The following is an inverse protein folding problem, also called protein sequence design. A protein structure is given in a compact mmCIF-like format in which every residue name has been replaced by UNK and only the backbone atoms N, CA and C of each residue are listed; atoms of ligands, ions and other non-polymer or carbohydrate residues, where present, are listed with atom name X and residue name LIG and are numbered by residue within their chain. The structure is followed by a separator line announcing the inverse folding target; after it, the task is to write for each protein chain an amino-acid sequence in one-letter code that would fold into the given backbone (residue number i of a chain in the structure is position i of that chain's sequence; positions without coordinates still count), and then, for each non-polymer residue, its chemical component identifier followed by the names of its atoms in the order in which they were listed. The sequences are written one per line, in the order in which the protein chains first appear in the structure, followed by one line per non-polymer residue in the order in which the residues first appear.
data_IF_802667485822
#
_entry.id   IF_802667485822
#
_cell.length_a   1.000
_cell.length_b   1.000
_cell.length_c   1.000
_cell.angle_alpha   90.00
_cell.angle_beta   90.00
_cell.angle_gamma   90.00
#
_symmetry.space_group_name_H-M   'P 1'
#
loop_
_entity.id
_entity.type
_entity.pdbx_description
1 polymer ?
#
# COMPACT_ATOMS: atom_id res chain seq x y z
N UNK A 1 41.50 -13.77 17.81
CA UNK A 1 40.23 -12.87 17.92
C UNK A 1 39.99 -12.11 16.64
N UNK A 2 39.54 -12.77 15.63
CA UNK A 2 39.10 -11.81 14.32
C UNK A 2 37.90 -12.04 14.35
N UNK A 3 37.94 -10.53 14.26
CA UNK A 3 36.32 -10.28 14.12
C UNK A 3 35.92 -10.08 13.03
N UNK A 4 35.37 -11.50 12.99
CA UNK A 4 34.05 -11.28 11.43
C UNK A 4 32.98 -9.92 11.72
N UNK A 5 33.82 -9.00 10.89
CA UNK A 5 32.77 -7.85 9.97
C UNK A 5 31.33 -8.03 9.62
N UNK A 6 30.54 -8.37 10.21
CA UNK A 6 28.87 -8.31 9.99
C UNK A 6 28.72 -7.07 8.82
N UNK A 7 28.96 -7.67 7.43
CA UNK A 7 28.49 -6.86 6.61
C UNK A 7 27.08 -6.46 7.02
N UNK A 8 27.10 -4.80 6.78
CA UNK A 8 25.91 -4.10 7.37
C UNK A 8 25.02 -4.45 5.77
N UNK A 9 24.07 -5.50 6.34
CA UNK A 9 23.50 -5.36 4.91
C UNK A 9 22.50 -4.28 4.85
N UNK A 10 23.24 -3.81 3.60
CA UNK A 10 22.44 -2.30 2.76
C UNK A 10 21.03 -2.27 2.46
N UNK A 11 20.38 -1.94 3.17
CA UNK A 11 18.73 -2.69 3.18
C UNK A 11 18.30 -1.21 1.78
N UNK A 12 18.44 -1.68 0.77
CA UNK A 12 17.93 -0.50 -0.57
C UNK A 12 16.33 -0.45 -0.08
N UNK A 13 15.73 0.61 -0.12
CA UNK A 13 14.30 0.51 -0.17
C UNK A 13 14.13 0.05 -1.98
N UNK A 14 12.61 -0.74 -1.35
CA UNK A 14 12.44 -0.65 -2.63
C UNK A 14 12.00 -0.19 -3.60
N UNK A 15 11.94 -0.25 -4.70
CA UNK A 15 11.72 1.06 -5.91
C UNK A 15 10.06 1.02 -5.78
N UNK A 16 9.88 2.42 -5.88
CA UNK A 16 8.53 3.10 -6.46
C UNK A 16 7.85 2.47 -8.11
N UNK A 17 6.63 2.40 -7.37
CA UNK A 17 5.94 1.58 -8.44
C UNK A 17 5.92 2.62 -9.75
N UNK A 18 5.99 4.23 -9.72
CA UNK A 18 6.09 4.77 -10.76
C UNK A 18 7.24 4.78 -11.85
N UNK A 19 8.35 4.71 -10.92
CA UNK A 19 9.65 4.47 -11.11
C UNK A 19 9.70 2.85 -12.39
N UNK A 20 9.48 1.75 -11.68
CA UNK A 20 9.52 0.34 -12.37
C UNK A 20 8.89 0.87 -13.67
N UNK A 21 7.43 1.15 -13.58
CA UNK A 21 6.62 1.49 -14.73
C UNK A 21 7.41 3.11 -15.82
N UNK A 22 8.08 3.58 -15.88
CA UNK A 22 8.40 3.96 -16.15
C UNK A 22 10.39 3.27 -16.99
N UNK A 23 10.50 2.63 -16.20
CA UNK A 23 11.80 2.12 -16.93
C UNK A 23 11.71 0.59 -17.29
N UNK A 24 10.38 0.22 -17.12
CA UNK A 24 9.62 -0.85 -18.56
C UNK A 24 9.33 -0.17 -19.47
N UNK A 25 8.55 0.99 -19.64
CA UNK A 25 8.40 1.99 -20.57
C UNK A 25 9.58 2.39 -21.51
N UNK A 26 10.86 3.02 -21.00
CA UNK A 26 12.01 2.92 -21.68
C UNK A 26 12.31 1.68 -22.32
N UNK A 27 12.49 0.59 -21.44
CA UNK A 27 13.06 -0.71 -21.87
C UNK A 27 12.13 -1.17 -23.06
N UNK A 28 10.58 -0.50 -23.24
CA UNK A 28 9.75 -1.58 -24.12
C UNK A 28 10.09 -0.46 -25.52
N UNK A 29 9.81 0.63 -25.28
CA UNK A 29 10.39 1.78 -26.62
C UNK A 29 11.69 1.37 -27.42
N UNK A 30 12.67 0.84 -26.15
CA UNK A 30 14.52 0.11 -27.17
C UNK A 30 13.70 -0.76 -27.59
N UNK A 31 12.82 -1.90 -27.46
CA UNK A 31 12.94 -3.13 -27.75
C UNK A 31 12.64 -2.81 -29.42
N UNK A 32 11.23 -2.07 -29.05
CA UNK A 32 10.04 -2.11 -30.61
C UNK A 32 10.95 -1.16 -31.11
N UNK A 33 11.56 -0.29 -30.87
CA UNK A 33 12.50 0.86 -32.37
C UNK A 33 13.52 -0.19 -32.79
N UNK A 34 13.96 -1.23 -31.92
CA UNK A 34 14.60 -2.60 -32.80
C UNK A 34 13.84 -3.22 -33.77
N UNK A 35 12.51 -3.70 -33.18
CA UNK A 35 11.82 -5.02 -33.81
C UNK A 35 11.54 -3.73 -35.29
N UNK A 36 10.92 -2.50 -35.20
CA UNK A 36 11.25 -1.82 -36.41
C UNK A 36 11.77 -1.60 -37.09
N UNK A 37 13.02 -1.23 -36.55
CA UNK A 37 14.17 -1.61 -37.60
C UNK A 37 13.92 -2.92 -38.52
N UNK A 38 14.02 -3.77 -37.56
CA UNK A 38 14.64 -5.26 -37.87
C UNK A 38 13.43 -5.57 -39.33
N UNK A 39 12.31 -5.38 -38.88
CA UNK A 39 11.03 -5.78 -39.80
C UNK A 39 11.28 -4.23 -40.94
N UNK A 40 11.59 -3.20 -40.88
CA UNK A 40 11.93 -2.53 -42.19
C UNK A 40 13.39 -3.08 -42.70
N UNK A 41 14.33 -3.43 -42.34
CA UNK A 41 15.08 -4.22 -42.70
C UNK A 41 14.91 -5.47 -43.48
N UNK A 42 14.10 -6.45 -42.77
CA UNK A 42 13.33 -7.59 -43.21
C UNK A 42 12.63 -7.53 -44.91
N UNK A 43 11.55 -6.29 -44.51
CA UNK A 43 10.96 -5.86 -45.53
C UNK A 43 12.02 -5.85 -46.83
N UNK A 44 12.56 -4.61 -46.70
CA UNK A 44 13.51 -3.70 -47.64
C UNK A 44 14.65 -4.56 -48.26
N UNK A 45 15.06 -5.24 -47.71
CA UNK A 45 16.53 -6.22 -48.52
C UNK A 45 15.85 -7.98 -48.62
N UNK A 46 14.95 -8.16 -47.77
CA UNK A 46 14.86 -9.56 -47.81
C UNK A 46 13.43 -10.01 -48.30
N UNK A 47 12.68 -9.62 -47.93
CA UNK A 47 10.90 -9.79 -48.42
C UNK A 47 10.85 -9.09 -49.96
N UNK A 48 10.86 -8.03 -49.82
CA UNK A 48 10.83 -7.31 -51.56
C UNK A 48 11.32 -7.52 -52.23
N UNK A 49 12.84 -8.38 -52.15
CA UNK A 49 13.30 -8.47 -53.10
C UNK A 49 13.08 -10.50 -53.63
N UNK A 50 11.88 -11.03 -53.07
CA UNK A 50 11.25 -12.14 -53.05
C UNK A 50 11.64 -13.41 -52.19
N UNK A 51 12.92 -13.21 -50.97
CA UNK A 51 12.73 -14.05 -49.74
C UNK A 51 12.25 -13.54 -48.79
N UNK A 52 11.16 -14.23 -48.53
CA UNK A 52 10.29 -14.44 -47.43
C UNK A 52 10.83 -14.93 -46.48
N UNK A 53 11.37 -16.19 -46.53
CA UNK A 53 12.14 -17.41 -45.48
C UNK A 53 12.80 -16.35 -44.89
N UNK A 54 13.61 -16.02 -45.43
CA UNK A 54 14.80 -15.31 -45.02
C UNK A 54 14.51 -13.42 -43.85
N UNK A 55 13.50 -12.75 -44.70
CA UNK A 55 12.97 -11.93 -44.03
C UNK A 55 12.46 -12.51 -42.47
N UNK A 56 11.59 -13.70 -42.24
CA UNK A 56 10.83 -14.13 -41.59
C UNK A 56 12.48 -14.36 -40.52
N UNK A 57 13.10 -15.20 -41.29
CA UNK A 57 14.10 -15.61 -40.37
C UNK A 57 15.25 -14.15 -39.31
N UNK A 58 15.03 -13.08 -40.36
CA UNK A 58 15.38 -12.34 -39.55
C UNK A 58 15.05 -11.72 -38.43
N UNK A 59 13.41 -11.23 -39.01
CA UNK A 59 12.77 -11.04 -37.64
C UNK A 59 12.40 -11.65 -36.70
N UNK A 60 12.77 -13.01 -36.08
CA UNK A 60 12.63 -13.97 -35.29
C UNK A 60 13.78 -14.05 -34.75
N UNK A 61 15.15 -14.20 -35.73
CA UNK A 61 16.23 -13.63 -34.92
C UNK A 61 16.20 -12.47 -34.16
N UNK A 62 16.01 -11.94 -34.54
CA UNK A 62 16.12 -10.42 -34.01
C UNK A 62 15.58 -10.55 -33.11
N UNK A 63 14.35 -11.13 -32.44
CA UNK A 63 13.64 -11.19 -31.41
C UNK A 63 14.21 -11.83 -30.53
N UNK A 64 14.49 -13.12 -30.86
CA UNK A 64 15.64 -13.71 -29.97
C UNK A 64 16.94 -13.43 -29.51
N UNK A 65 17.55 -12.41 -30.01
CA UNK A 65 19.34 -11.90 -30.45
C UNK A 65 18.60 -10.23 -28.96
N UNK A 66 18.00 -9.81 -29.03
CA UNK A 66 17.57 -8.62 -28.86
C UNK A 66 17.21 -8.91 -26.27
N UNK A 67 16.04 -10.86 -27.43
CA UNK A 67 15.32 -10.86 -25.70
C UNK A 67 16.37 -11.59 -25.48
N UNK A 68 17.38 -11.98 -25.35
CA UNK A 68 19.24 -12.35 -25.20
C UNK A 68 19.44 -11.76 -24.37
N UNK A 69 20.23 -10.61 -25.22
CA UNK A 69 20.67 -9.44 -24.89
C UNK A 69 20.27 -8.68 -23.53
N UNK A 70 19.01 -8.11 -23.36
CA UNK A 70 18.03 -7.45 -22.00
C UNK A 70 18.50 -8.81 -20.96
N UNK A 71 17.99 -10.01 -21.11
CA UNK A 71 18.26 -11.05 -20.61
C UNK A 71 19.48 -11.25 -19.60
N UNK A 72 20.84 -11.49 -20.42
CA UNK A 72 22.37 -10.77 -20.08
C UNK A 72 22.44 -9.70 -19.53
N UNK A 73 22.10 -8.19 -20.21
CA UNK A 73 21.96 -6.91 -19.23
C UNK A 73 21.76 -6.87 -17.74
N UNK A 74 20.53 -8.05 -17.80
CA UNK A 74 19.80 -8.03 -16.11
C UNK A 74 20.88 -9.19 -15.51
N UNK A 75 21.01 -9.85 -16.12
CA UNK A 75 21.79 -11.24 -15.42
C UNK A 75 23.13 -11.11 -14.89
N UNK A 76 23.78 -10.39 -15.58
CA UNK A 76 25.42 -9.85 -15.49
C UNK A 76 25.31 -8.52 -14.34
N UNK A 77 24.51 -7.53 -14.85
CA UNK A 77 24.51 -6.19 -14.62
C UNK A 77 23.37 -5.90 -13.40
N UNK A 78 22.41 -6.62 -13.40
CA UNK A 78 21.12 -6.11 -12.43
C UNK A 78 20.43 -5.20 -13.54
N UNK A 79 20.92 -4.62 -14.29
CA UNK A 79 20.09 -3.66 -14.93
C UNK A 79 19.82 -3.81 -16.70
N UNK A 80 18.64 -3.07 -16.57
CA UNK A 80 18.52 -3.12 -18.10
C UNK A 80 18.41 -1.43 -18.66
N UNK A 81 18.78 -1.14 -19.96
CA UNK A 81 18.71 0.47 -20.09
C UNK A 81 17.37 1.24 -19.18
N UNK A 82 16.93 0.83 -19.28
CA UNK A 82 15.67 2.28 -18.70
C UNK A 82 15.90 1.62 -17.20
N UNK A 83 16.22 0.94 -16.54
CA UNK A 83 16.53 0.65 -15.05
C UNK A 83 17.78 1.44 -14.68
N UNK A 84 18.72 1.79 -15.64
CA UNK A 84 19.93 2.10 -15.37
C UNK A 84 20.00 3.23 -15.56
N UNK A 85 18.52 4.05 -16.36
CA UNK A 85 18.27 5.46 -16.42
C UNK A 85 17.65 5.63 -14.78
N UNK A 86 17.09 5.15 -14.66
CA UNK A 86 16.22 5.44 -13.25
C UNK A 86 16.73 5.35 -11.66
N UNK A 87 18.54 4.72 -12.10
CA UNK A 87 18.92 4.09 -10.91
C UNK A 87 18.39 3.00 -9.92
N UNK A 88 17.78 2.01 -11.07
CA UNK A 88 16.84 0.71 -10.43
C UNK A 88 18.32 -0.20 -10.57
N UNK A 89 18.04 -1.46 -9.57
CA UNK A 89 19.12 -2.47 -10.42
C UNK A 89 17.74 -3.60 -9.64
N UNK A 90 18.39 -5.19 -10.14
CA UNK A 90 17.25 -5.82 -9.58
C UNK A 90 18.40 -7.10 -9.51
N UNK A 91 18.08 -7.20 -8.08
CA UNK A 91 19.42 -8.31 -7.25
C UNK A 91 18.40 -9.56 -7.14
N UNK A 92 19.53 -10.68 -6.38
CA UNK A 92 18.40 -11.83 -5.94
C UNK A 92 18.38 -11.21 -4.31
N UNK A 93 17.28 -11.30 -4.16
CA UNK A 93 16.98 -11.60 -2.64
C UNK A 93 18.27 -12.18 -1.54
N UNK A 94 18.67 -13.22 -1.96
CA UNK A 94 20.02 -13.58 -0.89
C UNK A 94 20.91 -13.09 -0.64
N UNK A 95 21.06 -12.50 -1.83
CA UNK A 95 22.90 -12.06 -1.83
C UNK A 95 22.40 -10.59 -2.30
N UNK A 96 21.76 -9.93 -2.53
CA UNK A 96 22.28 -8.86 -3.23
C UNK A 96 22.93 -8.47 -4.52
N UNK A 97 23.28 -9.34 -4.75
CA UNK A 97 24.23 -9.46 -6.38
C UNK A 97 22.79 -9.76 -7.33
N UNK A 98 23.46 -9.44 -8.89
CA UNK A 98 23.00 -9.69 -9.82
C UNK A 98 22.63 -10.87 -9.56
N UNK A 99 20.89 -10.98 -10.30
CA UNK A 99 20.05 -12.34 -10.36
C UNK A 99 20.60 -13.19 -11.15
N UNK A 100 22.02 -13.55 -12.03
CA UNK A 100 22.26 -14.01 -12.76
C UNK A 100 21.92 -14.61 -13.96
N UNK A 101 22.57 -15.41 -14.87
CA UNK A 101 21.94 -14.91 -16.39
C UNK A 101 20.77 -16.01 -16.47
N UNK A 102 21.13 -17.33 -15.93
CA UNK A 102 20.08 -18.16 -15.86
C UNK A 102 18.80 -17.78 -15.29
N UNK A 103 18.42 -17.13 -13.96
CA UNK A 103 17.54 -16.88 -13.69
C UNK A 103 16.70 -15.81 -14.64
N UNK A 104 17.69 -14.58 -15.17
CA UNK A 104 17.91 -13.43 -16.24
C UNK A 104 16.27 -14.14 -17.32
N UNK A 105 17.13 -15.35 -18.02
CA UNK A 105 16.84 -15.55 -19.19
C UNK A 105 15.40 -16.55 -18.79
N UNK A 106 15.32 -17.32 -17.63
CA UNK A 106 13.53 -17.75 -17.13
C UNK A 106 12.75 -16.82 -17.05
N UNK A 107 13.53 -15.64 -16.34
CA UNK A 107 12.30 -14.36 -16.32
C UNK A 107 11.85 -13.85 -17.43
N UNK A 108 12.65 -13.79 -18.92
CA UNK A 108 12.47 -13.13 -20.08
C UNK A 108 11.66 -14.06 -20.62
N UNK A 109 12.01 -15.38 -20.28
CA UNK A 109 11.04 -16.85 -21.37
C UNK A 109 9.61 -16.47 -20.16
N UNK A 110 9.18 -16.54 -18.99
CA UNK A 110 8.07 -16.39 -18.39
C UNK A 110 7.39 -14.96 -18.92
N UNK A 111 7.89 -13.86 -19.00
CA UNK A 111 7.44 -12.71 -19.76
C UNK A 111 6.92 -12.72 -21.05
N UNK A 112 8.36 -13.64 -22.00
CA UNK A 112 7.16 -13.76 -23.53
C UNK A 112 6.51 -15.08 -23.79
N UNK A 113 6.85 -15.98 -22.88
CA UNK A 113 5.35 -17.10 -23.15
C UNK A 113 4.36 -16.15 -22.35
N UNK A 114 3.98 -14.73 -21.84
CA UNK A 114 2.86 -14.50 -21.29
C UNK A 114 2.41 -13.29 -22.51
N UNK A 115 3.27 -12.74 -23.10
CA UNK A 115 3.30 -11.08 -23.83
C UNK A 115 2.77 -12.49 -25.59
N UNK A 116 3.26 -13.08 -25.78
CA UNK A 116 2.76 -14.10 -27.23
C UNK A 116 1.72 -14.08 -27.55
N UNK A 117 1.18 -14.63 -26.40
CA UNK A 117 -0.74 -15.45 -27.15
C UNK A 117 -2.06 -14.09 -26.64
N UNK A 118 -1.32 -12.56 -26.01
CA UNK A 118 -2.10 -12.01 -25.59
C UNK A 118 -1.97 -10.66 -25.99
N UNK A 119 -1.26 -10.29 -27.03
CA UNK A 119 -0.19 -8.82 -27.89
C UNK A 119 0.10 -7.96 -26.62
N UNK A 120 0.96 -9.01 -25.42
CA UNK A 120 1.15 -7.85 -24.09
C UNK A 120 0.24 -7.68 -23.31
N UNK A 121 -1.10 -8.17 -23.21
CA UNK A 121 -2.14 -8.04 -21.99
C UNK A 121 -1.35 -8.81 -20.86
N UNK A 122 -0.87 -10.01 -21.38
CA UNK A 122 -0.63 -10.88 -20.45
C UNK A 122 0.59 -10.75 -19.95
N UNK A 123 1.41 -9.49 -20.00
CA UNK A 123 2.82 -8.36 -19.32
C UNK A 123 1.94 -7.52 -18.41
N UNK A 124 0.76 -7.17 -18.79
CA UNK A 124 0.39 -5.97 -18.60
C UNK A 124 -0.75 -6.80 -16.38
N UNK A 125 -0.85 -7.90 -17.02
CA UNK A 125 -1.42 -8.79 -16.42
C UNK A 125 -0.57 -9.23 -15.02
N UNK A 126 0.51 -9.41 -15.51
CA UNK A 126 1.34 -10.14 -14.44
C UNK A 126 2.38 -9.06 -14.22
N UNK A 127 2.46 -7.53 -14.56
CA UNK A 127 2.68 -6.53 -13.62
C UNK A 127 1.84 -5.93 -12.92
N UNK A 128 0.31 -6.44 -13.07
CA UNK A 128 -0.71 -6.16 -12.17
C UNK A 128 -0.31 -6.92 -11.14
N UNK A 129 0.26 -8.07 -10.97
CA UNK A 129 0.76 -9.09 -9.77
C UNK A 129 1.92 -8.26 -8.57
N UNK A 130 2.38 -7.70 -9.34
CA UNK A 130 3.53 -7.02 -9.06
C UNK A 130 2.32 -5.79 -7.88
N UNK A 131 1.71 -4.98 -8.09
CA UNK A 131 0.98 -4.09 -8.01
C UNK A 131 -0.01 -4.76 -6.28
N UNK A 132 -0.43 -5.67 -6.66
CA UNK A 132 -0.95 -6.58 -5.75
C UNK A 132 -0.35 -6.92 -4.45
N UNK A 133 1.03 -7.40 -4.65
CA UNK A 133 2.05 -7.58 -3.41
C UNK A 133 2.11 -7.45 -2.61
N UNK A 134 0.84 -7.16 -1.22
CA UNK A 134 0.89 -7.02 0.32
C UNK A 134 1.81 -7.07 0.81
N UNK A 135 3.20 -7.40 0.66
CA UNK A 135 4.40 -8.39 0.77
C UNK A 135 4.76 -6.08 0.25
N UNK A 136 5.65 -5.46 1.48
CA UNK A 136 6.14 -4.34 1.17
C UNK A 136 7.28 -4.04 0.15
N UNK A 137 7.72 -5.51 -0.36
CA UNK A 137 8.71 -5.98 -1.66
C UNK A 137 8.30 -5.19 -2.98
N UNK A 138 7.11 -5.34 -3.38
CA UNK A 138 6.45 -5.37 -4.43
C UNK A 138 7.02 -6.20 -5.57
N UNK A 139 6.57 -7.24 -5.26
CA UNK A 139 7.09 -8.48 -6.40
C UNK A 139 6.15 -8.69 -7.26
N UNK A 140 6.36 -8.79 -8.63
CA UNK A 140 5.71 -9.34 -9.45
C UNK A 140 5.65 -11.31 -9.64
N UNK A 141 4.95 -11.88 -10.27
CA UNK A 141 4.93 -13.59 -9.86
C UNK A 141 6.31 -13.66 -10.43
N UNK A 142 6.72 -12.93 -11.68
CA UNK A 142 7.72 -13.53 -12.36
C UNK A 142 9.17 -12.79 -11.41
N UNK A 143 9.31 -11.84 -10.97
CA UNK A 143 10.30 -11.68 -9.33
C UNK A 143 10.20 -13.09 -8.30
N UNK A 144 8.84 -13.45 -8.33
CA UNK A 144 8.57 -13.96 -6.79
C UNK A 144 9.31 -15.51 -7.30
N UNK A 145 9.25 -15.82 -8.67
CA UNK A 145 10.03 -17.13 -9.07
C UNK A 145 11.51 -17.24 -9.68
N UNK A 146 12.21 -16.63 -9.56
CA UNK A 146 13.24 -16.16 -10.12
C UNK A 146 13.58 -15.33 -8.75
N UNK A 147 13.42 -15.63 -7.28
CA UNK A 147 13.98 -14.66 -6.19
C UNK A 147 14.75 -13.87 -6.20
N UNK A 148 13.81 -12.29 -7.23
CA UNK A 148 14.54 -11.53 -7.41
C UNK A 148 13.67 -10.18 -6.81
N UNK A 149 14.34 -9.06 -6.77
CA UNK A 149 13.77 -7.81 -6.03
C UNK A 149 14.61 -6.74 -6.66
N UNK A 150 13.28 -5.55 -7.06
CA UNK A 150 14.29 -4.18 -7.94
C UNK A 150 14.22 -3.57 -6.62
N UNK A 151 15.57 -3.31 -6.28
CA UNK A 151 16.17 -1.70 -5.50
C UNK A 151 16.09 -0.51 -6.17
N UNK A 152 16.45 0.20 -4.65
CA UNK A 152 16.60 1.63 -5.39
C UNK A 152 17.89 1.59 -5.24
N UNK A 153 19.19 2.41 -6.22
CA UNK A 153 20.64 2.50 -5.49
C UNK A 153 20.57 3.73 -5.40
N UNK A 154 20.00 4.72 -5.49
CA UNK A 154 20.35 6.34 -6.05
C UNK A 154 20.26 6.58 -4.39
N UNK A 155 21.73 7.54 -3.86
CA UNK A 155 21.80 8.20 -2.58
C UNK A 155 19.79 8.14 -2.15
N UNK A 156 19.95 8.08 -0.81
CA UNK A 156 18.79 8.27 -0.16
C UNK A 156 18.66 10.36 0.11
N UNK A 157 18.26 11.41 -0.60
CA UNK A 157 18.45 12.42 -0.61
C UNK A 157 18.87 12.45 1.61
N UNK A 158 19.85 13.45 1.42
CA UNK A 158 19.94 13.52 3.04
C UNK A 158 18.57 14.57 3.55
N UNK A 159 18.07 13.91 4.12
CA UNK A 159 16.98 14.72 4.71
C UNK A 159 17.76 15.77 5.71
N UNK A 160 18.67 16.86 5.59
CA UNK A 160 18.67 17.68 6.55
C UNK A 160 17.39 17.95 7.61
N UNK A 161 17.58 16.42 8.29
CA UNK A 161 17.24 16.72 9.59
C UNK A 161 18.13 18.08 10.19
N UNK A 162 17.11 19.34 10.24
CA UNK A 162 17.88 20.91 10.86
C UNK A 162 17.76 19.86 12.26
N UNK A 163 18.08 19.54 13.08
CA UNK A 163 18.66 19.61 14.51
C UNK A 163 18.72 20.67 14.95
N UNK A 164 16.97 21.58 15.01
CA UNK A 164 16.46 22.12 15.90
C UNK A 164 16.60 21.81 17.44
N UNK A 165 18.08 22.64 17.90
CA UNK A 165 18.66 22.34 19.04
C UNK A 165 17.07 22.57 19.92
N UNK A 166 16.35 22.44 20.23
CA UNK A 166 15.55 22.41 21.50
C UNK A 166 15.98 21.85 22.51
N UNK A 167 15.91 22.51 23.60
CA UNK A 167 16.67 21.83 24.89
C UNK A 167 15.48 21.05 25.22
N UNK A 168 16.49 19.55 25.24
CA UNK A 168 15.43 18.38 25.90
C UNK A 168 15.26 18.47 26.93
N UNK A 169 13.79 18.71 27.54
CA UNK A 169 14.00 18.68 28.91
C UNK A 169 13.91 17.26 29.56
N UNK A 170 14.95 17.24 30.64
CA UNK A 170 15.91 16.23 31.16
C UNK A 170 14.77 15.79 32.23
N UNK A 171 13.88 15.16 31.80
CA UNK A 171 13.02 14.60 33.25
C UNK A 171 13.44 13.70 33.65
N UNK A 172 13.74 13.82 35.16
CA UNK A 172 14.52 12.86 35.81
C UNK A 172 14.04 11.76 36.14
N UNK A 173 13.98 10.24 35.49
CA UNK A 173 13.46 9.06 35.74
C UNK A 173 13.71 8.80 37.18
N UNK A 174 14.93 8.87 37.44
CA UNK A 174 15.41 8.81 39.10
C UNK A 174 14.68 9.25 39.92
N UNK A 175 13.69 9.61 39.92
CA UNK A 175 12.10 10.09 41.12
C UNK A 175 11.40 8.96 40.92
N UNK A 176 10.95 7.94 39.75
CA UNK A 176 10.08 6.76 40.07
C UNK A 176 10.83 5.94 40.42
N UNK A 177 10.40 5.66 41.80
CA UNK A 177 9.86 4.80 42.82
C UNK A 177 10.18 3.12 42.20
N UNK A 178 11.48 2.36 42.04
CA UNK A 178 11.38 1.13 41.55
C UNK A 178 10.79 0.19 42.68
N UNK A 179 9.59 -0.50 42.66
CA UNK A 179 9.47 -1.59 43.69
C UNK A 179 10.56 -2.79 43.79
N UNK A 180 11.47 -3.16 44.59
CA UNK A 180 12.40 -4.71 44.40
C UNK A 180 11.49 -5.65 44.18
N UNK A 181 11.99 -6.55 42.87
CA UNK A 181 11.04 -7.49 42.60
C UNK A 181 12.17 -8.70 43.18
N UNK A 182 11.78 -9.65 44.06
CA UNK A 182 12.61 -10.29 44.46
C UNK A 182 13.62 -11.41 43.51
N UNK A 183 14.59 -12.13 44.25
CA UNK A 183 15.39 -12.44 43.37
C UNK A 183 15.07 -13.71 42.99
N UNK A 184 15.94 -14.27 41.58
CA UNK A 184 15.61 -15.58 41.56
C UNK A 184 17.09 -16.41 42.07
N UNK A 185 16.44 -17.59 41.78
CA UNK A 185 17.30 -18.80 42.31
C UNK A 185 18.49 -19.01 40.97
N UNK A 186 19.42 -19.49 41.23
CA UNK A 186 20.46 -19.71 40.27
C UNK A 186 20.15 -21.29 39.63
N UNK A 187 21.58 -21.81 38.82
CA UNK A 187 21.31 -23.09 38.12
C UNK A 187 22.02 -23.82 38.73
N UNK A 188 21.14 -25.22 38.54
CA UNK A 188 21.58 -26.10 39.15
C UNK A 188 22.50 -27.32 37.66
N UNK A 189 23.82 -27.86 38.12
CA UNK A 189 23.97 -28.87 37.22
C UNK A 189 23.61 -29.99 36.86
N UNK A 190 23.93 -30.98 35.68
CA UNK A 190 23.46 -31.96 34.87
C UNK A 190 23.92 -33.29 35.20
N UNK A 191 23.16 -34.17 35.92
CA UNK A 191 22.75 -35.87 35.65
C UNK A 191 22.33 -36.55 34.80
N UNK A 192 22.50 -37.85 34.30
CA UNK A 192 22.87 -38.83 33.08
C UNK A 192 21.58 -39.55 33.19
N UNK A 193 21.71 -39.93 31.83
CA UNK A 193 20.72 -40.42 31.33
C UNK A 193 20.60 -41.78 31.24
N UNK A 194 19.03 -42.35 31.25
CA UNK A 194 18.73 -43.70 30.79
C UNK A 194 16.99 -44.40 31.01
N UNK A 195 16.70 -45.00 30.38
CA UNK A 195 16.04 -45.72 29.05
C UNK A 195 15.21 -45.15 28.72
N UNK A 196 14.80 -45.85 27.07
CA UNK A 196 13.93 -45.45 26.43
C UNK A 196 12.55 -47.02 26.79
N UNK A 197 11.16 -46.57 26.51
CA UNK A 197 10.24 -47.46 25.61
C UNK A 197 9.69 -47.27 24.50
N UNK A 198 10.50 -47.87 23.27
CA UNK A 198 8.97 -48.15 22.41
C UNK A 198 8.11 -47.85 21.92
N UNK A 199 8.36 -47.25 20.27
CA UNK A 199 7.24 -47.07 19.29
C UNK A 199 5.92 -47.65 19.56
N UNK A 200 4.87 -46.99 19.18
CA UNK A 200 3.01 -47.51 19.00
C UNK A 200 3.20 -46.67 17.72
N UNK A 201 2.28 -47.37 17.05
CA UNK A 201 1.98 -46.71 15.63
C UNK A 201 1.27 -45.55 15.81
N UNK A 202 1.05 -44.79 14.17
CA UNK A 202 0.42 -43.77 14.15
C UNK A 202 -1.34 -44.49 14.15
N UNK A 203 -2.22 -43.55 14.96
CA UNK A 203 -3.70 -44.18 14.23
C UNK A 203 -3.87 -42.46 13.89
N UNK A 204 -5.38 -43.11 12.91
CA UNK A 204 -6.17 -42.13 11.81
C UNK A 204 -6.37 -40.48 12.10
N UNK A 205 -6.24 -39.49 11.43
CA UNK A 205 -6.56 -38.30 11.38
C UNK A 205 -8.15 -38.19 11.33
N UNK A 206 -8.88 -37.51 11.96
CA UNK A 206 -10.05 -37.61 11.46
C UNK A 206 -10.54 -35.89 10.43
N UNK A 207 -11.35 -36.06 9.46
CA UNK A 207 -11.08 -35.52 8.46
C UNK A 207 -12.83 -34.25 9.07
N UNK A 208 -12.39 -32.98 8.23
CA UNK A 208 -12.99 -32.16 9.17
C UNK A 208 -14.85 -32.29 8.36
N UNK A 209 -15.21 -32.36 8.77
CA UNK A 209 -17.01 -32.11 8.36
C UNK A 209 -17.79 -30.84 8.56
N UNK A 210 -18.49 -30.32 7.48
CA UNK A 210 -19.00 -29.08 7.42
C UNK A 210 -20.25 -28.72 8.22
N UNK A 211 -20.53 -27.51 8.40
CA UNK A 211 -21.47 -27.47 9.94
C UNK A 211 -23.04 -27.27 8.98
N UNK A 212 -23.89 -28.31 9.88
CA UNK A 212 -25.36 -28.02 9.04
C UNK A 212 -26.68 -26.77 9.17
N UNK A 213 -26.96 -26.60 8.24
CA UNK A 213 -27.67 -25.15 8.06
C UNK A 213 -28.92 -25.97 8.78
N UNK A 214 -29.64 -24.48 9.40
CA UNK A 214 -30.75 -24.49 10.48
C UNK A 214 -32.42 -23.89 9.05
N UNK A 215 -33.29 -24.79 9.55
CA UNK A 215 -34.64 -24.36 8.26
C UNK A 215 -35.11 -23.19 9.07
N UNK A 216 -35.77 -22.76 8.55
CA UNK A 216 -36.82 -21.81 8.63
C UNK A 216 -38.20 -21.79 9.36
N UNK A 217 -38.32 -20.84 10.10
CA UNK A 217 -39.98 -20.69 10.27
C UNK A 217 -40.37 -19.15 10.09
N UNK A 218 -41.30 -19.39 9.16
CA UNK A 218 -41.80 -18.08 9.50
C UNK A 218 -43.41 -17.76 10.05
N UNK A 219 -43.48 -16.54 10.23
CA UNK A 219 -44.74 -15.79 10.30
C UNK A 219 -44.63 -14.66 9.49
N UNK A 220 -45.80 -14.58 8.81
CA UNK A 220 -46.54 -13.27 7.96
C UNK A 220 -47.36 -12.27 8.61
N UNK A 221 -47.42 -11.33 7.91
CA UNK A 221 -47.41 -9.65 8.00
C UNK A 221 -48.96 -9.03 8.33
N UNK A 222 -48.94 -8.27 8.63
CA UNK A 222 -49.94 -7.26 8.33
C UNK A 222 -49.56 -5.93 7.84
N UNK A 223 -50.12 -5.52 6.45
CA UNK A 223 -51.38 -4.61 5.81
C UNK A 223 -50.74 -3.05 6.60
N UNK A 224 -50.31 -2.12 5.77
CA UNK A 224 -50.82 -0.60 5.14
C UNK A 224 -51.73 -0.15 6.27
N UNK A 225 -51.69 1.41 7.06
CA UNK A 225 -52.44 2.36 6.73
C UNK A 225 -51.85 3.65 6.95
N UNK A 226 -51.41 4.13 6.08
CA UNK A 226 -51.45 5.79 6.30
C UNK A 226 -52.62 6.16 6.07
N UNK A 227 -53.36 7.74 6.68
CA UNK A 227 -52.34 9.09 6.55
C UNK A 227 -53.03 10.22 7.95
N UNK A 228 -51.85 11.22 8.04
CA UNK A 228 -52.32 12.55 7.74
C UNK A 228 -51.65 13.41 8.52
N UNK A 229 -51.47 13.96 8.44
CA UNK A 229 -50.82 16.17 9.20
C UNK A 229 -52.08 16.85 8.85
N UNK A 230 -51.80 16.95 10.54
CA UNK A 230 -52.60 18.60 10.37
C UNK A 230 -51.55 18.89 12.06
N UNK A 231 -51.24 20.00 11.70
CA UNK A 231 -51.09 21.03 12.59
C UNK A 231 -51.32 21.98 13.77
N UNK A 232 -51.14 22.94 14.48
CA UNK A 232 -50.61 23.41 15.65
C UNK A 232 -51.23 23.65 17.03
N UNK A 233 -50.96 23.79 18.23
CA UNK A 233 -50.83 24.95 19.10
C UNK A 233 -50.09 25.62 19.61
N UNK A 234 -50.05 27.05 20.24
CA UNK A 234 -49.85 28.07 20.82
C UNK A 234 -48.81 27.78 21.92
N UNK A 235 -48.20 28.52 22.50
CA UNK A 235 -47.47 28.56 23.49
C UNK A 235 -48.30 30.22 23.86
N UNK A 236 -48.17 30.48 25.74
CA UNK A 236 -47.37 29.89 26.52
C UNK A 236 -48.42 30.46 28.14
N UNK A 237 -47.78 30.40 29.42
CA UNK A 237 -46.95 31.68 30.21
C UNK A 237 -46.21 30.53 31.08
N UNK A 238 -44.95 30.96 31.14
CA UNK A 238 -44.01 31.23 31.99
C UNK A 238 -44.57 30.25 33.59
N UNK A 239 -43.29 30.05 33.87
CA UNK A 239 -42.48 29.64 35.15
C UNK A 239 -40.79 29.11 34.97
N UNK A 240 -40.10 30.08 36.04
CA UNK A 240 -38.75 30.03 35.66
C UNK A 240 -37.92 29.38 36.64
N UNK A 241 -36.70 28.88 37.47
CA UNK A 241 -35.73 27.91 36.26
C UNK A 241 -35.51 26.86 37.23
N UNK A 242 -35.85 25.64 36.61
CA UNK A 242 -34.77 24.47 37.20
C UNK A 242 -33.54 24.43 36.23
N UNK A 243 -32.49 24.57 35.95
CA UNK A 243 -31.76 24.34 35.03
C UNK A 243 -31.02 22.64 34.93
N UNK A 244 -31.66 22.08 33.89
CA UNK A 244 -30.70 20.98 33.28
C UNK A 244 -29.45 20.96 33.56
N UNK A 245 -28.82 19.96 34.27
CA UNK A 245 -27.14 19.94 34.28
C UNK A 245 -26.45 20.17 32.99
N UNK A 246 -25.77 20.71 32.50
CA UNK A 246 -24.74 21.35 31.76
C UNK A 246 -24.87 19.80 30.89
N UNK A 247 -25.50 19.49 29.64
CA UNK A 247 -25.01 18.26 29.04
C UNK A 247 -24.12 18.30 28.51
N UNK A 248 -23.53 17.70 28.79
CA UNK A 248 -21.52 17.69 28.52
C UNK A 248 -21.59 17.88 26.68
N UNK A 249 -21.22 19.52 26.39
CA UNK A 249 -21.17 19.52 25.28
C UNK A 249 -20.16 18.62 24.17
N UNK A 250 -20.76 17.85 23.65
CA UNK A 250 -19.45 16.80 23.56
C UNK A 250 -18.76 17.77 22.00
N UNK A 251 -17.59 18.14 22.25
CA UNK A 251 -16.75 18.83 21.10
C UNK A 251 -17.23 18.53 19.26
N UNK A 252 -18.25 19.77 19.00
CA UNK A 252 -18.64 20.00 17.64
C UNK A 252 -17.19 19.98 16.90
N UNK A 253 -16.90 19.79 15.69
CA UNK A 253 -16.05 20.02 15.11
C UNK A 253 -16.56 20.36 13.82
N UNK A 254 -15.26 21.22 13.35
CA UNK A 254 -15.74 21.43 12.18
C UNK A 254 -14.72 21.44 11.16
N UNK A 255 -15.41 21.03 9.87
CA UNK A 255 -13.92 21.17 8.50
C UNK A 255 -14.35 22.18 7.86
N UNK A 256 -12.57 22.77 7.22
CA UNK A 256 -13.72 23.54 5.67
C UNK A 256 -12.34 23.24 5.04
N UNK A 257 -12.83 22.77 3.88
CA UNK A 257 -12.05 22.71 2.43
C UNK A 257 -11.73 23.92 1.96
N UNK A 258 -10.74 23.44 0.89
CA UNK A 258 -10.12 24.64 0.14
C UNK A 258 -11.31 25.15 -0.78
N UNK A 259 -11.75 24.10 -1.40
CA UNK A 259 -12.95 24.35 -2.16
C UNK A 259 -14.41 25.02 -1.53
N UNK A 260 -14.29 25.50 -0.14
CA UNK A 260 -15.13 26.39 0.13
C UNK A 260 -16.30 25.52 1.06
N UNK A 261 -16.46 24.08 1.17
CA UNK A 261 -17.48 23.55 2.06
C UNK A 261 -16.70 23.31 3.01
N UNK A 262 -17.75 24.08 4.04
CA UNK A 262 -17.76 23.41 5.45
C UNK A 262 -18.57 22.83 6.09
N UNK A 263 -18.44 21.96 7.29
CA UNK A 263 -19.72 20.89 7.83
C UNK A 263 -19.34 20.90 9.06
N UNK A 264 -19.70 20.17 10.29
CA UNK A 264 -19.65 20.00 11.38
C UNK A 264 -19.51 17.94 11.47
N UNK A 265 -18.96 17.47 11.80
CA UNK A 265 -18.48 16.37 11.59
C UNK A 265 -19.11 15.44 13.21
N UNK A 266 -20.81 15.58 12.65
CA UNK A 266 -21.85 14.55 13.74
C UNK A 266 -21.47 13.05 13.30
N UNK A 267 -20.67 12.48 12.34
CA UNK A 267 -20.52 10.95 12.52
C UNK A 267 -19.41 10.64 11.33
N UNK A 268 -19.47 9.48 10.99
CA UNK A 268 -18.39 9.45 9.56
C UNK A 268 -18.65 9.29 8.82
N UNK A 269 -17.74 10.54 8.37
CA UNK A 269 -17.68 11.01 7.05
C UNK A 269 -16.49 11.07 6.01
N UNK A 270 -16.73 10.55 4.82
CA UNK A 270 -16.27 10.47 3.98
C UNK A 270 -15.26 11.51 2.64
N UNK A 271 -14.14 11.43 2.34
CA UNK A 271 -13.66 12.17 1.49
C UNK A 271 -13.14 11.45 0.33
N UNK A 272 -13.29 12.22 -0.53
CA UNK A 272 -12.60 11.82 -2.19
C UNK A 272 -13.26 12.12 -3.72
N UNK A 273 -12.98 11.78 -4.41
CA UNK A 273 -13.59 12.37 -6.06
C UNK A 273 -14.43 11.95 -5.69
N UNK A 274 -14.98 10.60 -5.29
CA UNK A 274 -16.51 9.84 -5.31
C UNK A 274 -16.77 9.35 -4.48
N UNK A 275 -16.87 9.36 -3.19
CA UNK A 275 -16.88 9.17 -2.21
C UNK A 275 -18.36 8.35 -1.96
N UNK A 276 -17.81 6.59 -1.76
CA UNK A 276 -18.98 5.79 -1.95
C UNK A 276 -19.16 4.96 -0.41
N UNK A 277 -19.92 4.38 0.42
CA UNK A 277 -19.65 3.77 1.49
C UNK A 277 -19.97 2.23 1.40
N UNK A 278 -19.15 1.53 2.24
CA UNK A 278 -19.15 0.19 2.16
C UNK A 278 -20.17 -0.31 2.88
N UNK A 279 -21.38 -1.53 2.29
CA UNK A 279 -22.24 -2.43 2.58
C UNK A 279 -21.92 -2.67 4.13
N UNK A 280 -22.79 -1.72 4.76
CA UNK A 280 -23.28 -2.12 6.28
C UNK A 280 -22.11 -1.25 6.98
N UNK A 281 -21.59 0.19 6.20
CA UNK A 281 -21.13 1.20 6.98
C UNK A 281 -22.34 2.70 7.12
N UNK A 282 -22.76 2.81 7.92
CA UNK A 282 -23.40 4.27 8.41
C UNK A 282 -22.96 5.17 8.60
N UNK A 283 -22.97 5.76 6.66
CA UNK A 283 -21.68 7.23 6.86
C UNK A 283 -22.42 8.52 6.92
N UNK A 284 -22.69 8.96 7.09
CA UNK A 284 -23.53 10.80 7.87
C UNK A 284 -22.67 11.80 6.80
N UNK A 285 -21.81 11.92 6.11
CA UNK A 285 -21.50 12.61 5.07
C UNK A 285 -20.47 12.14 4.46
N UNK A 286 -20.92 12.49 2.91
CA UNK A 286 -19.95 12.24 1.38
C UNK A 286 -19.88 13.40 1.19
N UNK A 287 -18.40 13.50 1.08
CA UNK A 287 -17.76 15.00 0.44
C UNK A 287 -16.85 14.44 -0.91
N UNK A 288 -17.79 15.17 -1.98
CA UNK A 288 -16.74 14.32 -3.27
C UNK A 288 -15.70 15.96 -3.71
N UNK A 289 -14.67 15.60 -3.37
CA UNK A 289 -14.02 16.94 -3.48
C UNK A 289 -13.05 16.25 -4.97
N UNK A 290 -13.70 17.78 -6.03
CA UNK A 290 -13.09 17.27 -7.32
C UNK A 290 -11.52 17.99 -7.62
N UNK A 291 -10.91 17.03 -7.41
CA UNK A 291 -9.61 17.33 -8.16
C UNK A 291 -9.51 17.38 -9.64
N UNK A 292 -8.10 18.08 -9.96
CA UNK A 292 -7.68 19.07 -11.00
C UNK A 292 -6.75 18.05 -11.76
N UNK A 293 -5.97 17.33 -10.83
CA UNK A 293 -4.94 16.55 -11.18
C UNK A 293 -5.32 14.94 -11.56
N UNK A 294 -6.52 14.54 -10.84
CA UNK A 294 -6.38 13.01 -10.30
C UNK A 294 -6.15 12.61 -9.26
N UNK A 295 -5.15 13.25 -8.33
CA UNK A 295 -4.01 13.00 -7.02
C UNK A 295 -5.53 12.17 -6.29
N UNK A 296 -6.72 12.65 -5.87
CA UNK A 296 -7.66 12.48 -5.21
C UNK A 296 -8.10 10.87 -5.78
N UNK A 297 -7.68 9.90 -4.89
CA UNK A 297 -8.74 8.93 -5.23
C UNK A 297 -10.33 9.01 -4.86
N UNK A 298 -11.31 7.60 -4.88
CA UNK A 298 -12.36 7.70 -5.10
C UNK A 298 -12.90 8.02 -3.44
N UNK A 299 -12.77 6.83 -2.56
CA UNK A 299 -13.33 7.15 -1.52
C UNK A 299 -10.93 7.63 -0.88
N UNK A 300 -10.93 8.11 -0.23
CA UNK A 300 -9.71 8.80 -0.45
C UNK A 300 -8.96 8.55 1.06
N UNK A 301 -9.73 9.40 2.24
CA UNK A 301 -10.16 9.49 3.66
C UNK A 301 -11.28 9.33 4.23
N UNK A 302 -11.54 9.30 5.57
CA UNK A 302 -12.68 9.45 6.33
C UNK A 302 -12.49 10.22 8.10
N UNK A 303 -13.30 10.84 8.25
CA UNK A 303 -12.85 11.24 9.63
C UNK A 303 -14.25 11.01 10.40
N UNK A 304 -14.03 10.82 11.77
CA UNK A 304 -14.98 10.65 12.61
C UNK A 304 -14.70 11.38 14.25
N UNK A 305 -15.48 11.66 14.75
CA UNK A 305 -15.45 11.88 16.02
C UNK A 305 -15.84 10.17 16.99
N UNK A 306 -14.53 10.48 17.63
CA UNK A 306 -14.56 9.40 18.78
C UNK A 306 -15.22 9.75 20.00
N UNK A 307 -16.16 8.81 20.65
CA UNK A 307 -16.60 8.74 22.31
C UNK A 307 -16.15 9.81 22.89
N UNK A 308 -14.82 9.63 22.54
CA UNK A 308 -14.04 10.71 23.54
C UNK A 308 -13.83 12.08 23.10
N UNK A 309 -14.46 12.86 21.96
CA UNK A 309 -14.62 13.76 21.62
C UNK A 309 -13.69 14.37 20.46
N UNK A 310 -12.68 13.52 20.28
CA UNK A 310 -11.43 13.73 19.42
C UNK A 310 -11.74 13.54 18.44
N UNK A 311 -11.42 14.33 17.12
CA UNK A 311 -11.78 14.13 15.92
C UNK A 311 -10.61 13.37 15.54
N UNK A 312 -10.38 12.03 14.63
CA UNK A 312 -9.88 11.28 14.02
C UNK A 312 -9.96 11.36 12.77
N UNK A 313 -8.72 11.21 11.61
CA UNK A 313 -8.80 10.90 10.08
C UNK A 313 -7.73 9.68 10.40
N UNK A 314 -8.68 8.58 9.27
CA UNK A 314 -7.71 7.49 8.87
C UNK A 314 -7.59 7.58 6.61
N UNK A 315 -6.44 7.67 6.50
CA UNK A 315 -6.17 7.16 5.37
C UNK A 315 -6.76 5.99 4.69
N UNK A 316 -8.09 5.76 3.79
CA UNK A 316 -8.47 4.28 3.42
C UNK A 316 -7.34 3.59 2.09
N UNK A 317 -5.92 4.18 2.18
CA UNK A 317 -5.63 3.09 1.36
C UNK A 317 -5.32 4.22 -0.08
N UNK A 318 -5.70 5.41 -0.04
CA UNK A 318 -4.96 6.12 -0.99
C UNK A 318 -3.54 6.04 -1.81
N UNK A 319 -4.05 6.26 -2.78
CA UNK A 319 -2.79 6.16 -4.46
C UNK A 319 -1.37 6.77 -3.93
N UNK A 320 -2.04 8.44 -3.69
CA UNK A 320 -0.99 9.42 -3.31
C UNK A 320 -0.65 9.54 -1.66
N UNK A 321 -1.33 9.25 -0.64
CA UNK A 321 -1.64 9.44 0.50
C UNK A 321 -2.20 10.05 0.97
N UNK A 322 -2.43 10.80 2.11
CA UNK A 322 -2.82 11.46 3.11
C UNK A 322 -1.52 12.21 4.08
N UNK A 323 -1.25 13.50 4.49
CA UNK A 323 -0.43 14.54 5.35
C UNK A 323 -1.48 15.26 5.99
N UNK A 324 -0.80 14.84 7.59
CA UNK A 324 -1.03 16.29 8.56
C UNK A 324 -0.24 17.14 8.71
N UNK A 325 -0.91 18.53 8.39
CA UNK A 325 0.32 19.42 8.89
C UNK A 325 0.09 20.04 9.84
N UNK A 326 0.95 19.89 11.17
CA UNK A 326 0.65 20.73 12.36
C UNK A 326 1.87 21.77 12.68
N UNK A 327 1.28 23.18 13.03
CA UNK A 327 1.77 23.96 13.23
C UNK A 327 3.54 23.80 12.23
N UNK A 328 3.16 23.40 10.59
CA UNK A 328 4.14 23.64 10.02
C UNK A 328 4.66 22.45 9.90
N UNK A 329 4.68 21.32 10.80
CA UNK A 329 5.22 20.19 10.70
C UNK A 329 3.99 19.05 9.92
N UNK A 330 4.87 18.77 8.97
CA UNK A 330 3.86 17.28 8.23
C UNK A 330 4.46 16.42 8.60
N UNK A 331 3.14 15.30 8.91
CA UNK A 331 3.34 14.09 9.25
C UNK A 331 2.26 13.06 8.41
N UNK A 332 2.53 12.11 7.53
CA UNK A 332 2.36 11.34 6.45
C UNK A 332 1.03 10.16 7.61
N UNK A 333 0.37 10.47 6.93
CA UNK A 333 -0.92 9.16 7.53
C UNK A 333 -0.10 7.82 6.97
N UNK A 334 -0.41 6.87 7.82
CA UNK A 334 -0.10 4.97 7.66
C UNK A 334 -1.48 4.90 6.94
N UNK A 335 -1.72 4.14 6.35
CA UNK A 335 -3.07 3.89 5.45
C UNK A 335 -3.77 2.83 6.76
N UNK A 336 -5.25 3.19 6.53
CA UNK A 336 -5.76 2.20 7.81
C UNK A 336 -5.59 2.50 9.32
N UNK A 337 -4.74 3.07 9.56
CA UNK A 337 -4.26 3.78 11.09
C UNK A 337 -5.02 5.33 11.65
N UNK A 338 -5.81 5.06 12.46
CA UNK A 338 -6.41 6.79 12.69
C UNK A 338 -5.53 7.02 13.40
N UNK A 339 -5.62 8.33 13.07
CA UNK A 339 -4.87 9.30 13.85
C UNK A 339 -5.58 10.38 14.31
N UNK A 340 -5.26 11.02 15.34
CA UNK A 340 -6.38 12.26 15.99
C UNK A 340 -5.64 13.43 16.00
N UNK A 341 -6.71 14.16 15.31
CA UNK A 341 -6.24 15.76 14.88
C UNK A 341 -6.52 16.48 16.14
N UNK A 342 -5.87 17.87 15.60
CA UNK A 342 -6.13 18.92 16.83
C UNK A 342 -6.77 20.43 15.88
N UNK A 343 -6.85 20.98 16.88
CA UNK A 343 -7.57 22.04 16.36
C UNK A 343 -6.77 23.41 15.68
N UNK A 344 -6.99 23.49 14.57
CA UNK A 344 -6.09 23.77 13.45
C UNK A 344 -4.98 23.51 12.47
N UNK A 345 -5.35 21.83 13.11
CA UNK A 345 -4.41 20.78 12.48
C UNK A 345 -4.49 21.18 10.80
N UNK A 346 -4.19 20.89 9.42
CA UNK A 346 -4.34 21.17 8.36
C UNK A 346 -3.99 19.56 7.49
N UNK A 347 -5.30 18.88 6.93
CA UNK A 347 -4.99 17.97 6.26
C UNK A 347 -4.59 18.21 4.68
N UNK A 348 -3.40 17.17 4.32
CA UNK A 348 -3.74 17.60 2.76
C UNK A 348 -3.85 15.94 1.76
N UNK A 349 -4.73 16.08 1.05
CA UNK A 349 -5.47 14.94 0.39
C UNK A 349 -4.58 15.35 -0.89
N UNK A 350 -3.26 14.47 -1.65
CA UNK A 350 -3.16 14.79 -3.00
C UNK A 350 -3.38 16.36 -3.21
N UNK A 351 -4.07 16.94 -4.42
CA UNK A 351 -4.27 18.46 -4.62
C UNK A 351 -5.00 19.49 -3.48
N UNK A 352 -5.44 18.49 -2.52
CA UNK A 352 -6.61 19.44 -2.09
C UNK A 352 -6.22 19.68 -0.31
N UNK A 353 -6.28 20.20 0.36
CA UNK A 353 -6.39 20.90 1.59
C UNK A 353 -7.61 20.97 2.54
N UNK A 354 -7.61 20.53 3.96
CA UNK A 354 -8.84 20.70 4.82
C UNK A 354 -8.48 20.94 5.98
N UNK A 355 -9.02 22.44 6.72
CA UNK A 355 -8.89 22.67 8.25
C UNK A 355 -9.72 22.10 8.87
N UNK A 356 -9.06 21.92 10.05
CA UNK A 356 -10.13 21.65 10.86
C UNK A 356 -10.00 22.42 12.55
N UNK A 357 -11.31 22.98 12.99
CA UNK A 357 -11.52 23.52 14.20
C UNK A 357 -12.39 22.97 14.95
N UNK A 358 -12.51 23.75 16.76
CA UNK A 358 -13.65 23.66 17.44
C UNK A 358 -14.73 24.06 16.78
N UNK A 359 -15.91 23.87 16.89
CA UNK A 359 -16.91 24.47 16.11
C UNK A 359 -17.84 25.02 17.89
#
# INVERSE_FOLDING_TARGET
MTQLATSEATTYPPAELDRRFYAFVVDRLVAWGLYAAAVYAAYRYLIEPGNLGGGIGLVVGSVLVVGLGFSLLLGLAGASPGKALLGLRVVAVETGAPIGVGRAVLRSLILGVAALPTFGIGVASLAWTAVMDRGEQRRGWHDLVTHAVVVDVRPAPEVDDVVEDRPRQVVNLTAMRLVPAAAAPAPAAPVPAAPTPRRAAPVDAPRPTAPPTAPYAQLGPPLVAAPRRSAPPTSPPTAPPTAPPAESAVPSWRVAFDTGEEFVVAGLALVGRRPEARSGESVSHLVPLRSSDMSLSKTHAQFQVTPAGALVVMDRGSTNGSVVIRQGVSKALTAGRPTTLLAGDSVCFGDRRMTVERA
#
